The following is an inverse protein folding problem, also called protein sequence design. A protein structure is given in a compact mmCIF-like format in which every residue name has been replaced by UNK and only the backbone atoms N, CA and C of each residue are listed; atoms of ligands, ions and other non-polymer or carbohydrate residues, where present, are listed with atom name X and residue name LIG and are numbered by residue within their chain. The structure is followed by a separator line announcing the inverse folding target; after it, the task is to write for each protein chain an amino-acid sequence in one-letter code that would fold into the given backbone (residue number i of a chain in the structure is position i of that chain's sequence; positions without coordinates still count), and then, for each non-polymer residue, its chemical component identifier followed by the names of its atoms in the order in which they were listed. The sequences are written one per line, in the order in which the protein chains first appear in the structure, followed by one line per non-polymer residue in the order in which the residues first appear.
data_IF_938418841606
#
_entry.id   IF_938418841606
#
_cell.length_a   1.000
_cell.length_b   1.000
_cell.length_c   1.000
_cell.angle_alpha   90.00
_cell.angle_beta   90.00
_cell.angle_gamma   90.00
#
_symmetry.space_group_name_H-M   'P 1'
#
loop_
_entity.id
_entity.type
_entity.pdbx_description
1 polymer ?
#
# COMPACT_ATOMS: atom_id res chain seq x y z
N UNK A 1 -8.41 -1.38 -14.98
CA UNK A 1 -7.10 -1.58 -15.07
C UNK A 1 -6.10 -1.52 -13.54
N UNK A 2 -5.50 -2.58 -13.54
CA UNK A 2 -5.03 -2.57 -11.99
C UNK A 2 -3.76 -1.56 -11.91
N UNK A 3 -3.35 -1.30 -13.19
CA UNK A 3 -2.45 0.39 -13.05
C UNK A 3 -2.73 1.71 -12.81
N UNK A 4 -4.73 1.73 -12.89
CA UNK A 4 -5.01 3.03 -12.43
C UNK A 4 -5.21 2.87 -11.22
N UNK A 5 -5.76 1.77 -10.47
CA UNK A 5 -6.31 1.43 -9.33
C UNK A 5 -4.70 1.84 -8.17
N UNK A 6 -3.88 1.10 -8.52
CA UNK A 6 -2.45 1.45 -7.98
C UNK A 6 -2.03 3.02 -8.02
N UNK A 7 -2.38 3.50 -8.94
CA UNK A 7 -2.42 5.12 -8.81
C UNK A 7 -3.27 5.49 -7.94
N UNK A 8 -4.12 5.46 -7.81
CA UNK A 8 -5.45 6.27 -6.93
C UNK A 8 -5.36 6.16 -5.72
N UNK A 9 -4.55 4.50 -5.41
CA UNK A 9 -4.11 4.25 -3.42
C UNK A 9 -3.07 4.64 -3.48
N UNK A 10 -2.27 5.21 -4.41
CA UNK A 10 -0.92 5.65 -3.96
C UNK A 10 -1.11 7.12 -3.44
N UNK A 11 -2.07 7.67 -4.19
CA UNK A 11 -2.49 9.21 -4.17
C UNK A 11 -3.62 9.40 -2.84
N UNK A 12 -4.42 8.28 -2.65
CA UNK A 12 -5.07 8.63 -1.23
C UNK A 12 -3.95 8.36 -0.13
N UNK A 13 -3.52 7.26 -0.03
CA UNK A 13 -1.98 7.24 1.22
C UNK A 13 -1.52 8.12 0.59
N UNK A 14 -1.22 9.09 -0.20
CA UNK A 14 -0.29 10.30 0.24
C UNK A 14 -0.86 11.63 0.59
N UNK A 15 -1.95 11.81 0.46
CA UNK A 15 -3.10 12.61 1.20
C UNK A 15 -3.35 12.61 2.48
N UNK A 16 -3.54 11.03 2.66
CA UNK A 16 -3.98 10.79 4.29
C UNK A 16 -2.48 10.86 5.13
N UNK A 17 -1.57 11.00 4.17
CA UNK A 17 0.04 11.39 5.27
C UNK A 17 0.21 12.83 5.10
N UNK A 18 -0.07 13.45 4.40
CA UNK A 18 -0.47 15.00 4.42
C UNK A 18 -1.23 15.14 5.45
N UNK A 19 -2.53 15.17 5.59
CA UNK A 19 -3.29 15.04 6.55
C UNK A 19 -3.25 14.57 8.27
N UNK A 20 -2.28 13.53 7.95
CA UNK A 20 -2.07 12.98 9.71
C UNK A 20 -0.76 13.74 9.94
N UNK A 21 0.29 14.52 8.94
CA UNK A 21 0.90 15.22 9.99
C UNK A 21 0.33 16.63 10.23
N UNK A 22 -0.61 16.99 9.76
CA UNK A 22 -1.66 18.23 10.19
C UNK A 22 -2.28 18.31 11.06
N UNK A 23 -2.74 17.09 11.68
CA UNK A 23 -3.99 16.55 12.30
C UNK A 23 -3.52 16.38 13.94
N UNK A 24 -4.61 16.61 14.36
CA UNK A 24 -4.84 16.66 16.24
C UNK A 24 -4.51 15.24 16.48
N UNK A 25 -4.41 14.81 17.62
CA UNK A 25 -3.89 13.40 17.91
C UNK A 25 -4.96 12.62 17.97
N UNK A 26 -6.21 12.99 18.20
CA UNK A 26 -7.10 12.54 18.26
C UNK A 26 -8.07 11.70 16.92
N UNK A 27 -7.57 12.64 16.03
CA UNK A 27 -7.93 12.48 14.61
C UNK A 27 -6.67 11.65 13.88
N UNK A 28 -5.68 11.91 14.36
CA UNK A 28 -4.56 11.07 13.79
C UNK A 28 -4.32 9.06 14.36
N UNK A 29 -4.98 9.08 15.15
CA UNK A 29 -5.30 7.60 15.22
C UNK A 29 -6.38 6.92 14.31
N UNK A 30 -7.48 7.90 14.28
CA UNK A 30 -8.64 7.14 12.84
C UNK A 30 -7.40 7.01 11.44
N UNK A 31 -6.69 8.45 11.27
CA UNK A 31 -6.24 8.58 9.77
C UNK A 31 -4.85 7.62 9.98
N UNK A 32 -4.11 7.21 10.77
CA UNK A 32 -3.27 5.87 10.67
C UNK A 32 -4.29 4.45 10.86
N UNK A 33 -5.24 4.33 11.46
CA UNK A 33 -5.96 3.08 10.93
C UNK A 33 -6.20 2.96 9.59
N UNK A 34 -6.46 4.29 9.01
CA UNK A 34 -7.38 4.10 7.60
C UNK A 34 -6.41 4.41 6.31
N UNK A 35 -4.74 4.77 6.96
CA UNK A 35 -3.62 4.13 5.99
C UNK A 35 -3.42 2.96 6.55
N UNK A 36 -3.27 2.36 7.54
CA UNK A 36 -3.11 1.13 7.29
C UNK A 36 -3.93 0.20 6.33
N UNK A 37 -5.10 0.10 6.32
CA UNK A 37 -5.61 -0.35 5.75
C UNK A 37 -5.85 -0.14 4.09
N UNK A 38 -5.70 1.31 3.70
CA UNK A 38 -4.84 1.32 2.61
C UNK A 38 -3.46 0.89 1.74
N UNK A 39 -2.71 0.93 3.21
CA UNK A 39 -1.74 0.64 2.64
C UNK A 39 -1.24 -1.19 2.45
N UNK A 40 -2.08 -1.76 3.12
CA UNK A 40 -2.77 -3.47 3.11
C UNK A 40 -2.99 -3.45 1.88
N UNK A 41 -4.37 -2.51 1.23
CA UNK A 41 -4.79 -2.96 -0.27
C UNK A 41 -3.96 -2.80 -1.26
N UNK A 42 -2.89 -1.56 -1.32
CA UNK A 42 -1.65 -1.07 -2.00
C UNK A 42 -1.23 -2.41 -2.15
N UNK A 43 -0.51 -2.87 -1.08
CA UNK A 43 0.36 -4.14 -1.34
C UNK A 43 -0.54 -5.21 -1.92
N UNK A 44 -1.13 -5.21 -1.41
CA UNK A 44 -2.18 -6.66 -2.22
C UNK A 44 -2.62 -6.48 -3.91
N UNK A 45 -2.76 -5.07 -4.35
CA UNK A 45 -2.36 -5.04 -5.46
C UNK A 45 -1.17 -5.10 -6.15
N UNK A 46 -0.52 -4.69 -5.44
CA UNK A 46 1.41 -4.51 -5.71
C UNK A 46 1.42 -6.24 -5.80
N UNK A 47 1.17 -6.86 -5.02
CA UNK A 47 1.17 -8.61 -5.22
C UNK A 47 0.94 -8.95 -6.29
N UNK A 48 -0.55 -8.79 -6.56
CA UNK A 48 -0.82 -9.36 -7.39
C UNK A 48 -0.46 -8.81 -9.20
N UNK A 49 0.14 -7.38 -9.16
CA UNK A 49 1.10 -7.03 -10.16
C UNK A 49 1.89 -7.78 -10.40
N UNK A 50 2.86 -7.45 -9.33
CA UNK A 50 3.96 -8.89 -9.46
C UNK A 50 3.84 -10.23 -9.12
N UNK A 51 2.76 -10.56 -9.13
CA UNK A 51 2.54 -12.30 -9.03
C UNK A 51 1.98 -12.48 -10.59
N UNK A 52 1.12 -11.20 -11.55
CA UNK A 52 1.23 -11.40 -12.55
C UNK A 52 2.78 -10.95 -13.64
N UNK A 53 3.79 -11.05 -12.51
CA UNK A 53 4.82 -10.37 -13.45
C UNK A 53 5.99 -11.53 -12.91
N UNK A 54 6.28 -12.05 -12.45
CA UNK A 54 6.92 -13.20 -12.09
C UNK A 54 6.34 -14.36 -11.56
N UNK A 55 6.88 -15.54 -12.58
CA UNK A 55 7.03 -16.99 -12.02
C UNK A 55 8.46 -16.97 -10.42
N UNK A 56 7.65 -17.62 -9.97
CA UNK A 56 8.53 -17.51 -8.45
C UNK A 56 10.03 -17.78 -8.37
N UNK A 57 11.07 -17.09 -7.74
CA UNK A 57 12.12 -16.73 -7.82
C UNK A 57 12.44 -18.26 -7.29
N UNK A 58 12.86 -19.56 -8.23
CA UNK A 58 14.18 -20.37 -7.49
C UNK A 58 14.63 -20.39 -6.35
N UNK A 59 14.01 -21.54 -5.51
CA UNK A 59 14.91 -21.40 -4.07
C UNK A 59 16.45 -21.50 -4.37
N UNK A 60 17.02 -20.52 -4.30
CA UNK A 60 18.59 -21.04 -4.03
C UNK A 60 19.00 -22.35 -2.77
N UNK A 61 19.44 -23.50 -2.80
CA UNK A 61 19.78 -24.19 -1.49
C UNK A 61 20.85 -23.63 -1.03
N UNK A 62 20.64 -23.85 0.62
CA UNK A 62 22.13 -22.71 1.15
C UNK A 62 23.06 -24.38 0.71
N UNK A 63 24.54 -24.03 0.27
CA UNK A 63 25.75 -24.83 -0.02
C UNK A 63 26.66 -24.43 1.64
#
# INVERSE_FOLDING_TARGET
MIAKDLYQLHREVEKLQERLESAPAEEKENLEQELRRLKAERERVQKILDGSKEPPPYRKPPR
#
